data_IF_411342909638
#
_entry.id   IF_411342909638
#
_cell.length_a   1.000
_cell.length_b   1.000
_cell.length_c   1.000
_cell.angle_alpha   90.00
_cell.angle_beta   90.00
_cell.angle_gamma   90.00
#
_symmetry.space_group_name_H-M   'P 1'
#
loop_
_entity.id
_entity.type
_entity.pdbx_description
1 polymer ?
#
# COMPACT_ATOMS: atom_id res chain seq x y z
N UNK A 1 -25.39 1.78 -6.72
CA UNK A 1 -24.55 1.49 -7.81
C UNK A 1 -24.94 0.72 -8.77
N UNK A 2 -24.89 0.89 -9.57
CA UNK A 2 -25.21 -0.47 -10.54
C UNK A 2 -23.54 -0.25 -11.39
N UNK A 3 -23.07 -1.78 -11.59
CA UNK A 3 -21.96 -1.82 -11.79
C UNK A 3 -22.61 -3.03 -13.19
N UNK A 4 -21.84 -2.86 -14.54
CA UNK A 4 -22.40 -3.60 -15.73
C UNK A 4 -20.87 -3.83 -16.18
N UNK A 5 -20.69 -5.20 -16.60
CA UNK A 5 -19.64 -5.57 -17.53
C UNK A 5 -19.75 -6.13 -18.64
N UNK A 6 -19.38 -5.55 -20.05
CA UNK A 6 -19.96 -5.86 -21.15
C UNK A 6 -18.88 -6.83 -21.49
N UNK A 7 -18.85 -7.93 -22.66
CA UNK A 7 -17.38 -8.75 -22.48
C UNK A 7 -18.07 -8.70 -24.05
N UNK A 8 -16.94 -8.26 -25.03
CA UNK A 8 -17.02 -8.50 -26.63
C UNK A 8 -15.54 -8.87 -26.52
N UNK A 9 -15.30 -10.24 -27.52
CA UNK A 9 -14.34 -10.67 -27.97
C UNK A 9 -13.58 -10.11 -28.93
N UNK A 10 -14.30 -8.96 -29.82
CA UNK A 10 -13.81 -8.35 -31.12
C UNK A 10 -13.35 -7.10 -30.48
N UNK A 11 -12.89 -6.60 -29.40
CA UNK A 11 -12.37 -5.46 -28.61
C UNK A 11 -10.84 -5.66 -28.99
N UNK A 12 -9.91 -4.98 -29.83
CA UNK A 12 -8.78 -5.19 -29.93
C UNK A 12 -7.90 -5.16 -28.16
N UNK A 13 -8.57 -4.34 -27.04
CA UNK A 13 -7.78 -3.73 -26.12
C UNK A 13 -9.00 -3.66 -25.55
N UNK A 14 -8.89 -3.92 -23.85
CA UNK A 14 -9.66 -3.87 -22.49
C UNK A 14 -10.06 -1.76 -22.62
N UNK A 15 -10.79 -1.99 -22.61
CA UNK A 15 -10.98 -0.11 -21.76
C UNK A 15 -12.06 0.08 -20.78
N UNK A 16 -11.86 0.96 -19.98
CA UNK A 16 -13.12 1.50 -19.48
C UNK A 16 -13.91 2.76 -19.58
N UNK A 17 -15.41 2.53 -19.45
CA UNK A 17 -16.09 3.81 -20.05
C UNK A 17 -16.55 4.17 -18.72
N UNK A 18 -16.62 5.26 -17.72
CA UNK A 18 -17.55 6.08 -17.13
C UNK A 18 -18.36 6.71 -16.72
N UNK A 19 -19.48 6.36 -16.92
CA UNK A 19 -21.15 6.99 -17.29
C UNK A 19 -21.29 7.16 -15.87
N UNK A 20 -21.45 8.44 -15.61
CA UNK A 20 -21.62 9.11 -14.18
C UNK A 20 -22.86 9.49 -14.80
N UNK A 21 -23.92 10.51 -13.70
CA UNK A 21 -24.94 11.82 -13.46
C UNK A 21 -24.09 13.18 -13.31
N UNK A 22 -23.04 12.83 -12.54
CA UNK A 22 -22.52 14.26 -12.35
C UNK A 22 -21.16 14.21 -12.06
N UNK A 23 -20.02 14.88 -12.63
CA UNK A 23 -18.51 14.44 -11.82
C UNK A 23 -18.95 14.88 -10.91
N UNK A 24 -18.82 14.04 -9.81
CA UNK A 24 -18.36 14.53 -8.03
C UNK A 24 -17.15 13.84 -7.67
N UNK A 25 -16.33 14.27 -6.68
CA UNK A 25 -15.14 14.06 -6.40
C UNK A 25 -14.80 12.61 -6.38
N UNK A 26 -15.93 11.89 -5.98
CA UNK A 26 -16.32 10.41 -5.45
C UNK A 26 -15.40 9.53 -7.24
N UNK A 27 -16.54 10.21 -8.11
CA UNK A 27 -16.18 9.43 -9.47
C UNK A 27 -14.33 9.95 -9.60
N UNK A 28 -14.17 11.13 -10.29
CA UNK A 28 -12.73 11.78 -9.90
C UNK A 28 -11.83 10.67 -8.83
N UNK A 29 -11.97 10.78 -7.77
CA UNK A 29 -11.36 9.68 -7.05
C UNK A 29 -10.81 8.07 -7.80
N UNK A 30 -13.04 7.30 -8.35
CA UNK A 30 -12.34 6.33 -8.63
C UNK A 30 -11.67 6.21 -10.13
N UNK A 31 -11.64 7.16 -10.93
CA UNK A 31 -10.85 7.24 -12.22
C UNK A 31 -9.47 7.16 -11.67
N UNK A 32 -8.74 8.16 -10.41
CA UNK A 32 -7.60 7.93 -10.79
C UNK A 32 -6.90 6.85 -9.89
N UNK A 33 -7.89 5.93 -9.27
CA UNK A 33 -7.67 4.90 -8.93
C UNK A 33 -7.77 4.06 -10.02
N UNK A 34 -8.21 3.69 -11.35
CA UNK A 34 -8.47 2.58 -12.17
C UNK A 34 -7.06 3.24 -13.17
N UNK A 35 -7.03 4.41 -13.09
CA UNK A 35 -5.81 4.75 -14.15
C UNK A 35 -3.95 4.51 -13.22
N UNK A 36 -4.33 4.71 -11.58
CA UNK A 36 -3.36 4.46 -11.21
C UNK A 36 -2.84 2.38 -10.91
N UNK A 37 -4.48 2.08 -11.24
CA UNK A 37 -4.38 0.54 -11.53
C UNK A 37 -3.83 -0.40 -12.56
N UNK A 38 -2.78 0.44 -13.02
CA UNK A 38 -2.04 -0.90 -13.86
C UNK A 38 -1.78 -2.12 -12.94
N UNK A 39 -2.45 -2.51 -12.52
CA UNK A 39 -2.19 -3.68 -11.16
C UNK A 39 -1.18 -4.64 -11.45
N UNK A 40 -0.95 -4.88 -12.34
CA UNK A 40 0.37 -5.87 -12.63
C UNK A 40 1.30 -5.61 -12.59
N UNK A 41 1.79 -4.24 -12.81
CA UNK A 41 3.04 -3.74 -13.05
C UNK A 41 3.74 -2.29 -12.29
N UNK A 42 3.53 -1.91 -11.16
CA UNK A 42 4.17 -0.90 -10.59
C UNK A 42 5.23 -1.52 -9.68
N UNK A 43 6.34 -1.32 -10.21
CA UNK A 43 7.53 -1.60 -9.44
C UNK A 43 8.65 -0.52 -8.76
N UNK A 44 8.84 -0.43 -7.46
CA UNK A 44 9.51 0.14 -6.97
C UNK A 44 11.18 -0.06 -6.86
N UNK A 45 11.39 0.94 -7.95
CA UNK A 45 13.23 0.79 -7.98
C UNK A 45 14.21 0.64 -6.60
N UNK A 46 14.77 -0.19 -6.30
CA UNK A 46 15.67 0.02 -5.01
C UNK A 46 16.82 -1.07 -4.62
N UNK A 47 17.66 -0.80 -4.39
CA UNK A 47 18.88 -1.19 -4.00
C UNK A 47 19.10 -2.45 -2.89
N UNK A 48 19.94 -3.50 -3.27
CA UNK A 48 20.57 -4.29 -2.44
C UNK A 48 22.22 -4.49 -2.96
N UNK A 49 23.24 -3.95 -1.68
CA UNK A 49 24.15 -3.58 -2.61
C UNK A 49 24.57 -3.12 -3.49
N UNK A 50 25.57 -3.04 -4.60
CA UNK A 50 25.40 -2.35 -5.66
C UNK A 50 24.50 -2.83 -6.82
N UNK A 51 23.31 -3.44 -6.80
CA UNK A 51 22.51 -4.60 -7.87
C UNK A 51 21.22 -3.19 -7.27
N UNK A 52 20.36 -3.06 -8.39
CA UNK A 52 19.28 -1.91 -8.68
C UNK A 52 18.54 -3.48 -8.93
N UNK A 53 17.04 -3.26 -8.07
CA UNK A 53 16.14 -4.14 -8.45
C UNK A 53 14.65 -3.61 -9.00
N UNK A 54 13.96 -4.03 -9.29
CA UNK A 54 12.70 -3.58 -9.43
C UNK A 54 11.40 -4.08 -8.56
N UNK A 55 11.16 -4.10 -7.21
CA UNK A 55 10.15 -4.60 -6.74
C UNK A 55 8.82 -4.50 -6.91
N UNK A 56 8.23 -5.45 -7.43
CA UNK A 56 6.84 -5.47 -7.55
C UNK A 56 5.78 -5.42 -5.69
N UNK A 57 5.14 -4.02 -5.82
CA UNK A 57 4.38 -3.48 -4.65
C UNK A 57 4.04 -4.81 -3.98
N UNK A 58 3.65 -5.39 -4.15
CA UNK A 58 2.81 -6.51 -3.66
C UNK A 58 3.63 -7.42 -2.69
N UNK A 59 4.88 -7.46 -3.00
CA UNK A 59 6.06 -8.25 -2.64
C UNK A 59 6.41 -7.46 -1.21
N UNK A 60 6.09 -5.81 -0.97
CA UNK A 60 6.70 -5.42 0.00
C UNK A 60 5.92 -5.49 0.99
N UNK A 61 6.60 -5.31 2.79
CA UNK A 61 5.57 -5.85 3.59
C UNK A 61 5.53 -4.65 4.72
N UNK A 62 6.63 -3.51 4.39
CA UNK A 62 6.48 -2.43 5.04
C UNK A 62 8.14 -1.51 4.71
N UNK A 63 7.91 -0.46 4.77
CA UNK A 63 9.40 0.60 4.82
C UNK A 63 9.41 1.59 6.21
N UNK A 64 10.78 1.61 6.49
CA UNK A 64 10.59 1.93 7.41
C UNK A 64 12.28 2.87 6.95
N UNK A 65 12.26 4.45 7.85
CA UNK A 65 13.93 4.95 7.72
C UNK A 65 14.23 4.22 8.53
N UNK A 66 16.06 4.81 7.78
CA UNK A 66 17.29 3.81 8.64
C UNK A 66 18.45 5.14 7.63
N UNK A 67 18.45 6.14 9.02
CA UNK A 67 19.87 7.13 8.61
C UNK A 67 19.32 7.92 7.16
N UNK A 68 20.19 7.68 6.31
CA UNK A 68 20.31 8.80 5.02
C UNK A 68 19.09 7.51 4.18
N UNK A 69 18.81 6.60 4.63
CA UNK A 69 18.02 5.84 3.79
C UNK A 69 16.26 5.18 3.99
N UNK A 70 15.50 4.71 2.92
CA UNK A 70 14.54 3.82 3.52
C UNK A 70 14.84 2.72 3.03
N UNK A 71 14.73 1.63 4.13
CA UNK A 71 14.52 0.00 4.00
C UNK A 71 13.26 0.05 3.57
N UNK A 72 13.57 -1.09 2.50
CA UNK A 72 12.29 -1.58 2.23
C UNK A 72 12.14 -3.37 2.13
N UNK A 73 11.58 -3.18 2.71
CA UNK A 73 11.33 -4.62 3.56
C UNK A 73 10.50 -6.02 2.99
N UNK A 74 11.14 -6.67 2.05
CA UNK A 74 9.87 -7.74 1.78
C UNK A 74 9.70 -9.16 2.63
N UNK A 75 9.52 -9.95 2.62
CA UNK A 75 8.95 -11.06 3.43
C UNK A 75 10.24 -11.77 3.97
N UNK A 76 11.33 -12.17 3.41
CA UNK A 76 12.53 -12.66 3.06
C UNK A 76 13.99 -11.34 3.13
N UNK A 77 13.58 -10.27 1.91
CA UNK A 77 14.82 -9.50 2.05
C UNK A 77 14.75 -8.29 2.40
N UNK A 78 15.99 -7.53 2.28
CA UNK A 78 15.78 -5.98 2.56
C UNK A 78 16.41 -5.27 1.55
N UNK A 79 15.56 -4.43 1.15
CA UNK A 79 16.16 -3.36 0.13
C UNK A 79 16.62 -1.73 0.51
N UNK A 80 17.17 -0.78 -0.21
CA UNK A 80 17.24 0.48 0.32
C UNK A 80 17.22 1.63 -0.81
N UNK A 81 16.32 2.35 -0.49
CA UNK A 81 16.36 3.61 -1.37
C UNK A 81 16.75 4.60 -1.08
N UNK A 82 17.10 5.99 -1.61
CA UNK A 82 17.15 7.00 -1.49
C UNK A 82 16.66 8.18 -1.45
N UNK A 83 14.95 7.40 -1.73
CA UNK A 83 13.90 8.46 -1.57
C UNK A 83 13.56 8.78 -0.25
N UNK A 84 12.92 9.93 0.19
CA UNK A 84 12.45 9.96 1.60
C UNK A 84 10.82 9.52 1.50
N UNK A 85 10.52 9.20 3.00
CA UNK A 85 9.68 8.78 3.39
C UNK A 85 8.10 9.29 2.86
N UNK A 86 8.29 9.99 3.20
CA UNK A 86 7.18 11.33 2.35
C UNK A 86 6.60 11.67 0.79
N UNK A 87 7.98 11.33 0.24
CA UNK A 87 8.00 10.93 -1.26
C UNK A 87 6.81 9.61 -1.45
N UNK A 88 7.54 8.69 -0.79
CA UNK A 88 7.03 7.35 -1.10
C UNK A 88 5.49 7.17 -0.71
N UNK A 89 5.07 7.76 0.16
CA UNK A 89 3.77 8.21 0.90
C UNK A 89 3.11 8.74 -0.54
N UNK A 90 3.49 9.43 -0.94
CA UNK A 90 2.79 10.25 -2.17
C UNK A 90 2.53 9.32 -3.33
N UNK A 91 3.68 8.59 -3.68
CA UNK A 91 3.69 7.92 -4.50
C UNK A 91 3.33 6.22 -4.72
N UNK A 92 2.92 5.96 -3.19
CA UNK A 92 2.26 4.50 -3.22
C UNK A 92 0.81 4.22 -3.04
N UNK A 93 0.21 3.21 -3.13
CA UNK A 93 -0.89 2.90 -3.66
C UNK A 93 -1.93 3.24 -1.72
N UNK A 94 -3.13 3.20 -1.87
CA UNK A 94 -3.87 3.71 -0.31
C UNK A 94 -3.21 2.29 0.15
N UNK A 95 -3.13 1.08 0.01
CA UNK A 95 -2.99 -0.17 0.90
C UNK A 95 -1.97 0.27 1.60
N UNK A 96 -0.74 1.55 1.04
CA UNK A 96 0.28 1.47 2.08
C UNK A 96 -0.09 2.53 2.63
N UNK A 97 -0.08 2.37 4.56
CA UNK A 97 -0.71 4.01 5.34
C UNK A 97 1.13 3.57 6.22
N UNK A 98 0.72 4.79 6.16
CA UNK A 98 2.23 5.28 7.28
C UNK A 98 1.38 5.15 8.62
N UNK A 99 2.43 4.59 9.69
CA UNK A 99 2.20 3.67 10.98
C UNK A 99 2.79 4.86 12.12
N UNK A 100 3.99 5.56 11.64
CA UNK A 100 5.00 6.20 12.45
C UNK A 100 5.50 7.77 11.16
N UNK A 101 5.83 8.08 11.90
CA UNK A 101 7.06 9.15 11.30
C UNK A 101 8.01 8.51 10.82
N UNK A 102 8.55 7.54 10.77
CA UNK A 102 9.27 6.55 10.27
C UNK A 102 9.31 5.28 9.35
N UNK A 103 7.91 4.88 9.60
CA UNK A 103 7.27 3.82 8.78
C UNK A 103 6.16 4.04 8.40
N UNK A 104 6.12 3.00 6.85
CA UNK A 104 5.07 2.75 6.04
C UNK A 104 4.51 1.29 5.99
N UNK A 105 3.34 0.96 6.26
CA UNK A 105 3.24 -0.51 6.28
C UNK A 105 2.10 -0.82 4.89
N UNK A 106 2.33 -1.92 4.26
CA UNK A 106 1.27 -2.61 3.43
C UNK A 106 0.24 -3.23 4.23
N UNK A 107 -0.79 -2.19 4.07
CA UNK A 107 -1.95 -3.21 4.99
C UNK A 107 -2.83 -4.48 4.46
N UNK A 108 -2.43 -4.64 3.23
CA UNK A 108 -2.27 -6.26 2.87
C UNK A 108 -1.77 -7.45 3.35
N UNK A 109 -0.53 -7.13 3.77
CA UNK A 109 0.12 -8.01 4.03
C UNK A 109 -0.07 -7.97 5.71
N UNK A 110 -0.85 -7.56 6.56
CA UNK A 110 -0.90 -7.49 7.82
C UNK A 110 -1.58 -8.67 8.29
N UNK A 111 -1.31 -9.63 9.53
CA UNK A 111 -1.75 -10.92 9.71
C UNK A 111 -2.16 -10.45 11.00
N UNK A 112 -1.64 -9.57 12.03
CA UNK A 112 -2.23 -9.16 13.04
C UNK A 112 -1.48 -7.68 13.72
N UNK A 113 -2.34 -7.42 14.44
CA UNK A 113 -2.06 -6.26 15.28
C UNK A 113 -2.42 -6.26 16.93
N UNK A 114 -0.96 -5.95 17.26
CA UNK A 114 -1.28 -6.44 18.95
C UNK A 114 -0.90 -4.75 19.65
N UNK A 115 -2.47 -4.27 19.84
CA UNK A 115 -2.83 -3.08 20.57
C UNK A 115 -1.61 -3.23 22.07
N UNK A 116 -1.23 -1.78 21.71
CA UNK A 116 -0.35 -1.67 23.19
C UNK A 116 -1.09 0.19 23.40
N UNK A 117 -1.59 0.02 24.89
CA UNK A 117 -2.08 1.67 25.45
C UNK A 117 -0.82 2.21 25.63
N UNK A 118 0.09 1.60 26.21
CA UNK A 118 1.06 2.71 26.76
C UNK A 118 2.42 2.90 26.01
N UNK A 119 2.21 2.10 24.72
CA UNK A 119 3.23 2.38 23.71
C UNK A 119 2.97 2.15 22.25
N UNK A 120 3.89 2.07 21.79
CA UNK A 120 3.85 1.60 20.12
C UNK A 120 3.08 0.00 20.07
N UNK A 121 2.49 0.38 19.32
CA UNK A 121 1.46 -0.73 18.73
C UNK A 121 2.53 -1.47 17.64
N UNK A 122 2.35 -3.51 17.90
CA UNK A 122 3.40 -4.07 17.05
C UNK A 122 2.23 -4.73 15.91
N UNK A 123 2.93 -4.46 15.07
CA UNK A 123 2.71 -5.12 13.44
C UNK A 123 3.05 -6.51 13.20
N UNK A 124 2.42 -7.49 13.13
CA UNK A 124 2.76 -8.83 12.23
C UNK A 124 2.38 -8.96 10.60
N UNK A 125 2.85 -9.59 9.97
CA UNK A 125 2.93 -9.54 8.85
C UNK A 125 2.63 -11.03 7.89
N UNK A 126 2.13 -11.52 7.00
CA UNK A 126 1.67 -12.71 6.65
C UNK A 126 3.05 -13.39 6.32
N UNK A 127 3.66 -14.53 6.13
CA UNK A 127 4.47 -15.35 5.73
C UNK A 127 6.15 -14.57 5.87
N UNK A 128 6.07 -13.89 7.24
CA UNK A 128 7.02 -12.98 7.56
C UNK A 128 7.17 -13.20 9.16
N UNK A 129 8.60 -12.95 9.65
CA UNK A 129 8.93 -13.36 11.15
C UNK A 129 9.19 -11.49 11.29
N UNK A 130 9.39 -10.85 10.27
CA UNK A 130 9.50 -9.30 10.69
C UNK A 130 8.44 -8.50 11.15
N UNK A 131 8.44 -7.22 11.82
CA UNK A 131 7.79 -6.95 12.99
C UNK A 131 7.66 -5.13 12.15
N UNK A 132 6.87 -4.79 12.19
CA UNK A 132 6.88 -3.11 12.52
C UNK A 132 6.10 -2.71 13.46
N UNK A 133 6.24 -1.60 13.76
CA UNK A 133 5.60 -0.78 15.12
C UNK A 133 4.99 0.79 14.64
N UNK A 134 3.51 0.71 14.99
CA UNK A 134 2.42 1.79 14.84
C UNK A 134 2.55 2.72 16.13
N UNK A 135 3.13 4.08 15.97
CA UNK A 135 3.04 5.00 17.38
C UNK A 135 1.51 5.04 17.56
N UNK A 136 1.78 6.21 18.65
CA UNK A 136 0.16 6.13 19.14
C UNK A 136 -0.53 6.92 18.37
N UNK A 137 -0.23 7.88 17.96
CA UNK A 137 -0.77 8.98 16.74
C UNK A 137 -1.33 8.09 15.43
N UNK A 138 -0.68 7.21 15.41
CA UNK A 138 -0.78 6.38 13.79
C UNK A 138 -1.87 5.73 14.20
N UNK A 139 -2.06 4.88 15.03
CA UNK A 139 -3.13 3.93 15.06
C UNK A 139 -4.21 3.49 15.03
N UNK A 140 -4.76 4.61 15.27
CA UNK A 140 -6.18 5.02 14.92
C UNK A 140 -6.93 4.84 13.64
N UNK A 141 -5.73 5.36 12.93
CA UNK A 141 -6.23 6.09 11.48
C UNK A 141 -5.91 4.39 10.73
N UNK A 142 -5.34 3.73 11.47
CA UNK A 142 -4.63 2.41 10.33
C UNK A 142 -5.72 1.62 10.82
N UNK A 143 -6.23 1.40 12.43
CA UNK A 143 -7.71 0.55 12.67
C UNK A 143 -8.41 0.71 11.82
N UNK A 144 -8.67 2.25 11.58
CA UNK A 144 -10.05 2.62 10.47
C UNK A 144 -10.14 1.85 9.70
N UNK A 145 -8.94 2.27 8.64
CA UNK A 145 -8.60 1.65 7.34
C UNK A 145 -8.86 -0.29 7.49
N UNK A 146 -8.34 -0.63 8.20
CA UNK A 146 -8.48 -2.28 8.15
C UNK A 146 -10.02 -2.64 8.83
N UNK A 147 -10.66 -1.75 9.08
CA UNK A 147 -12.22 -2.18 9.78
C UNK A 147 -12.94 -1.57 8.37
N UNK A 148 -12.51 -0.85 7.29
CA UNK A 148 -13.67 -0.81 6.21
C UNK A 148 -13.05 -1.94 5.15
N UNK A 149 -12.36 -2.61 5.31
CA UNK A 149 -11.56 -3.68 4.80
C UNK A 149 -12.16 -5.48 5.05
N UNK A 150 -12.79 -5.07 6.35
CA UNK A 150 -13.54 -6.11 7.06
C UNK A 150 -14.65 -6.77 6.43
N UNK A 151 -15.07 -8.43 5.88
CA UNK A 151 -15.85 -8.61 5.69
C UNK A 151 -17.06 -8.62 7.54
N UNK A 152 -17.77 -7.42 6.98
CA UNK A 152 -18.96 -7.28 7.85
C UNK A 152 -19.79 -8.16 8.24
N UNK A 153 -19.66 -8.96 9.34
CA UNK A 153 -20.50 -10.15 10.15
C UNK A 153 -21.99 -9.38 9.94
#
# INVERSE_FOLDING_TARGET
MKITIDVDDSLEQDYITIHCKELTDDILELQKTLVSQSFGSLRLSAFQDDVEHFLELKSIIFMESDGNYILIHTSTDIFKTRRKLYELEELLPRDFVRVSRSTIVNTLRISGIKKNITGASEIAFSHSSKKAYASRNYIKALIDIMNEKRLKR
#
